data_IF_522543675528
#
_entry.id   IF_522543675528
#
_cell.length_a   1.000
_cell.length_b   1.000
_cell.length_c   1.000
_cell.angle_alpha   90.00
_cell.angle_beta   90.00
_cell.angle_gamma   90.00
#
_symmetry.space_group_name_H-M   'P 1'
#
loop_
_entity.id
_entity.type
_entity.pdbx_description
1 polymer ?
#
# COMPACT_ATOMS: atom_id res chain seq x y z
N UNK A 1 3.71 -3.50 1.03
CA UNK A 1 2.82 -2.50 0.89
C UNK A 1 3.57 -1.43 2.15
N UNK A 2 3.25 -2.10 3.08
CA UNK A 2 4.08 -1.04 3.88
C UNK A 2 4.88 0.19 3.86
N UNK A 3 6.56 -0.80 3.33
CA UNK A 3 7.02 -0.09 2.65
C UNK A 3 6.91 1.03 1.68
N UNK A 4 5.78 1.05 1.09
CA UNK A 4 5.12 1.65 -0.14
C UNK A 4 4.26 2.86 0.62
N UNK A 5 3.99 2.91 1.99
CA UNK A 5 3.29 3.91 3.00
C UNK A 5 4.60 4.56 3.95
N UNK A 6 5.37 4.42 3.54
CA UNK A 6 6.67 4.64 4.49
C UNK A 6 7.03 5.30 3.39
N UNK A 7 7.11 5.52 2.15
CA UNK A 7 7.56 6.23 1.13
C UNK A 7 6.83 7.85 0.28
N UNK A 8 7.94 8.52 0.22
CA UNK A 8 7.19 9.43 -0.32
C UNK A 8 7.52 9.32 -1.76
N UNK A 9 8.05 8.45 -2.24
CA UNK A 9 8.14 7.73 -3.62
C UNK A 9 7.79 6.47 -3.81
N UNK A 10 7.85 6.04 -5.05
CA UNK A 10 7.65 4.39 -5.29
C UNK A 10 9.04 3.81 -4.99
N UNK A 11 9.52 4.53 -5.91
CA UNK A 11 11.51 4.69 -6.04
C UNK A 11 11.69 4.23 -5.40
N UNK A 12 11.91 5.10 -4.29
CA UNK A 12 12.01 4.86 -2.31
C UNK A 12 11.58 3.35 -2.13
N UNK A 13 10.45 3.46 -1.48
CA UNK A 13 9.68 2.04 -1.58
C UNK A 13 10.33 0.99 -2.43
N UNK A 14 10.71 0.61 -3.50
CA UNK A 14 11.03 -0.32 -3.86
C UNK A 14 12.60 -0.65 -3.39
N UNK A 15 13.17 0.83 -3.63
CA UNK A 15 14.67 0.22 -3.24
C UNK A 15 14.54 -0.36 -1.86
N UNK A 16 14.17 0.46 -1.10
CA UNK A 16 13.97 -0.44 0.53
C UNK A 16 13.45 -1.51 1.05
N UNK A 17 12.95 -2.14 0.16
CA UNK A 17 12.82 -3.76 -0.14
C UNK A 17 13.63 -4.15 -1.24
N UNK A 18 14.69 -4.50 -1.96
CA UNK A 18 14.72 -4.47 -2.96
C UNK A 18 14.05 -5.24 -4.16
N UNK A 19 13.09 -4.33 -4.57
CA UNK A 19 12.58 -4.54 -5.70
C UNK A 19 12.17 -3.68 -6.94
N UNK A 20 12.11 -4.30 -7.69
CA UNK A 20 11.30 -3.45 -9.48
C UNK A 20 10.30 -2.11 -8.53
N UNK A 21 10.07 -0.97 -9.22
CA UNK A 21 8.76 -0.41 -8.93
C UNK A 21 7.70 -0.74 -9.66
N UNK A 22 8.20 -1.54 -10.75
CA UNK A 22 7.01 -2.59 -11.58
C UNK A 22 6.27 -3.28 -10.89
N UNK A 23 6.73 -4.25 -9.65
CA UNK A 23 6.61 -4.88 -8.99
C UNK A 23 5.70 -4.28 -7.82
N UNK A 24 6.37 -2.84 -7.68
CA UNK A 24 5.12 -2.16 -6.61
C UNK A 24 3.94 -2.09 -7.21
N UNK A 25 3.78 -1.23 -8.61
CA UNK A 25 2.81 -1.21 -9.41
C UNK A 25 1.67 -2.07 -9.45
N UNK A 26 2.46 -3.31 -9.59
CA UNK A 26 1.48 -4.76 -9.34
C UNK A 26 1.28 -4.77 -8.14
N UNK A 27 1.63 -4.76 -7.23
CA UNK A 27 0.92 -4.71 -6.14
C UNK A 27 -0.37 -3.51 -5.61
N UNK A 28 0.29 -2.42 -5.91
CA UNK A 28 -0.85 -1.33 -5.75
C UNK A 28 -2.44 -1.70 -6.15
N UNK A 29 -1.72 -1.90 -7.48
CA UNK A 29 -3.00 -2.37 -8.67
C UNK A 29 -3.72 -3.55 -7.56
N UNK A 30 -3.18 -5.03 -7.56
CA UNK A 30 -3.61 -5.96 -6.80
C UNK A 30 -4.62 -5.62 -5.82
N UNK A 31 -4.11 -4.92 -4.89
CA UNK A 31 -4.39 -4.55 -3.72
C UNK A 31 -5.61 -3.92 -3.49
N UNK A 32 -5.72 -2.96 -4.46
CA UNK A 32 -6.78 -2.00 -4.91
C UNK A 32 -8.16 -2.52 -5.12
N UNK A 33 -7.77 -3.59 -6.18
CA UNK A 33 -8.68 -4.29 -7.10
C UNK A 33 -9.23 -5.47 -5.96
N UNK A 34 -8.20 -6.06 -4.94
CA UNK A 34 -9.38 -6.64 -3.82
C UNK A 34 -9.87 -5.52 -2.98
N UNK A 35 -10.20 -5.05 -2.56
CA UNK A 35 -10.44 -3.73 -1.82
C UNK A 35 -11.73 -3.72 -2.40
N UNK A 36 -11.98 -3.04 -3.69
CA UNK A 36 -12.96 -2.59 -4.50
C UNK A 36 -13.72 -3.98 -5.05
N UNK A 37 -13.04 -5.45 -5.04
CA UNK A 37 -14.11 -6.45 -4.92
C UNK A 37 -15.18 -6.81 -3.98
N UNK A 38 -14.99 -5.96 -2.86
CA UNK A 38 -16.01 -6.16 -1.50
C UNK A 38 -16.14 -4.86 -1.27
N UNK A 39 -16.59 -3.94 -2.07
CA UNK A 39 -17.47 -3.06 -1.67
C UNK A 39 -16.28 -1.60 -1.00
N UNK A 40 -15.14 -1.64 -0.92
CA UNK A 40 -14.44 -0.78 -0.11
C UNK A 40 -13.17 -0.26 -0.45
N UNK A 41 -13.68 -0.25 -1.82
CA UNK A 41 -12.45 0.90 -2.40
C UNK A 41 -11.73 2.09 -1.98
N UNK A 42 -10.58 1.90 -2.45
CA UNK A 42 -9.34 2.67 -1.69
C UNK A 42 -7.88 3.13 -3.12
N UNK A 43 -8.14 3.78 -3.54
CA UNK A 43 -8.33 4.78 -5.47
C UNK A 43 -6.68 5.18 -4.42
N UNK A 44 -6.24 6.16 -3.03
CA UNK A 44 -5.15 6.95 -3.19
C UNK A 44 -4.50 6.01 -2.29
N UNK A 45 -3.02 6.88 -1.93
CA UNK A 45 -2.14 5.61 -0.75
C UNK A 45 -3.21 5.97 0.38
N UNK A 46 -3.64 7.23 0.78
CA UNK A 46 -4.00 7.76 2.12
C UNK A 46 -4.81 7.31 2.23
N UNK A 47 -5.86 6.48 1.25
CA UNK A 47 -7.26 5.56 1.68
C UNK A 47 -6.73 4.06 1.59
N UNK A 48 -5.61 3.45 0.97
CA UNK A 48 -5.17 2.25 1.09
C UNK A 48 -4.33 2.04 2.59
N UNK A 49 -3.70 3.10 3.01
CA UNK A 49 -3.22 3.07 4.06
C UNK A 49 -4.79 3.08 5.42
N UNK A 50 -5.77 3.64 5.18
CA UNK A 50 -6.75 3.56 6.07
C UNK A 50 -7.08 2.23 6.24
N UNK A 51 -7.21 1.91 4.76
CA UNK A 51 -7.53 0.17 5.04
C UNK A 51 -6.95 -0.88 5.82
N UNK A 52 -5.49 -0.39 5.73
CA UNK A 52 -4.57 -1.22 6.50
C UNK A 52 -4.86 -1.31 8.03
N UNK A 53 -4.96 0.02 8.04
CA UNK A 53 -5.39 0.13 9.88
C UNK A 53 -6.58 -0.34 10.05
N UNK A 54 -7.64 -0.44 9.57
CA UNK A 54 -9.16 -0.88 9.81
C UNK A 54 -8.90 -2.33 9.82
N UNK A 55 -7.86 -2.95 9.24
CA UNK A 55 -8.03 -4.14 8.36
C UNK A 55 -6.81 -5.02 9.84
N UNK A 56 -6.10 -4.28 10.67
CA UNK A 56 -5.02 -4.33 11.61
C UNK A 56 -3.69 -4.96 10.92
N UNK A 57 -3.53 -4.46 9.29
CA UNK A 57 -2.32 -4.72 9.21
C UNK A 57 -1.10 -3.92 9.21
N UNK A 58 -1.42 -3.02 10.17
CA UNK A 58 -0.26 -1.99 10.59
C UNK A 58 -1.34 -1.55 11.43
N UNK A 59 -0.50 -0.04 12.98
CA UNK A 59 -0.88 0.17 13.76
C UNK A 59 -0.30 1.88 13.63
N UNK A 60 -1.06 2.83 14.12
CA UNK A 60 -0.55 3.95 13.88
C UNK A 60 0.79 3.87 14.82
N UNK A 61 1.17 3.55 15.85
CA UNK A 61 2.10 3.44 17.06
C UNK A 61 3.30 2.79 16.13
N UNK A 62 3.08 2.20 15.10
CA UNK A 62 4.53 1.48 14.19
C UNK A 62 4.68 3.01 12.94
N UNK A 63 4.52 4.34 12.72
CA UNK A 63 4.84 5.16 12.55
C UNK A 63 5.09 6.51 12.67
#
# INVERSE_FOLDING_TARGET
MLAWFASDSKTVAARSVYISVGTINTHITRVRQKYAAVGRSAPTKAALFARALQDGHTHLSEW
#
